data_IF_610953902980
#
_entry.id   IF_610953902980
#
_cell.length_a   1.000
_cell.length_b   1.000
_cell.length_c   1.000
_cell.angle_alpha   90.00
_cell.angle_beta   90.00
_cell.angle_gamma   90.00
#
_symmetry.space_group_name_H-M   'P 1'
#
loop_
_entity.id
_entity.type
_entity.pdbx_description
1 polymer ?
#
# COMPACT_ATOMS: atom_id res chain seq x y z
N UNK A 1 47.49 6.80 -14.48
CA UNK A 1 47.54 6.04 -13.17
C UNK A 1 46.44 6.48 -12.84
N UNK A 2 44.55 5.59 -13.21
CA UNK A 2 43.71 6.01 -13.30
C UNK A 2 43.59 4.85 -11.43
N UNK A 3 42.90 5.79 -10.61
CA UNK A 3 42.33 4.99 -9.37
C UNK A 3 41.15 3.96 -9.94
N UNK A 4 41.21 3.02 -9.47
CA UNK A 4 40.26 2.38 -9.85
C UNK A 4 38.94 2.65 -8.72
N UNK A 5 37.77 2.91 -9.40
CA UNK A 5 36.40 2.90 -8.36
C UNK A 5 36.16 1.51 -7.82
N UNK A 6 36.33 1.50 -6.56
CA UNK A 6 35.74 0.69 -5.75
C UNK A 6 34.19 0.56 -5.85
N UNK A 7 33.88 -0.40 -6.55
CA UNK A 7 32.15 -0.22 -6.87
C UNK A 7 32.11 -1.55 -5.21
N UNK A 8 31.60 -0.34 -4.16
CA UNK A 8 31.37 -0.75 -2.79
C UNK A 8 29.17 -1.98 -3.15
N UNK A 9 29.48 -2.50 -3.75
CA UNK A 9 28.27 -3.45 -3.38
C UNK A 9 27.57 -3.25 -2.56
N UNK A 10 26.52 -2.22 -2.27
CA UNK A 10 25.80 -1.93 -1.71
C UNK A 10 24.76 -2.53 -0.88
N UNK A 11 25.15 -2.60 0.65
CA UNK A 11 23.86 -3.27 1.29
C UNK A 11 22.65 -2.66 0.50
N UNK A 12 21.87 -3.76 0.26
CA UNK A 12 20.39 -3.53 0.00
C UNK A 12 19.68 -2.69 1.31
N UNK A 13 19.52 -1.00 1.38
CA UNK A 13 18.85 -0.32 2.31
C UNK A 13 17.32 -1.62 2.75
N UNK A 14 17.44 -2.07 3.89
CA UNK A 14 15.99 -3.00 4.46
C UNK A 14 15.07 -2.06 4.48
N UNK A 15 13.72 -2.77 3.57
CA UNK A 15 12.71 -1.90 3.04
C UNK A 15 11.14 -3.25 3.78
N UNK A 16 10.54 -2.07 4.71
CA UNK A 16 9.51 -2.36 5.20
C UNK A 16 8.23 -2.14 4.46
N UNK A 17 7.18 -2.90 3.59
CA UNK A 17 6.21 -2.02 2.89
C UNK A 17 6.55 -1.36 1.87
N UNK A 18 7.66 -1.58 1.81
CA UNK A 18 7.94 -0.20 0.77
C UNK A 18 8.72 0.93 0.78
N UNK A 19 8.55 1.12 2.63
CA UNK A 19 9.89 2.33 3.36
C UNK A 19 10.90 1.79 3.74
N UNK A 20 12.24 2.89 3.56
CA UNK A 20 13.36 2.20 3.58
C UNK A 20 13.74 2.62 5.05
N UNK A 21 14.14 1.78 5.91
CA UNK A 21 14.38 1.56 7.19
C UNK A 21 16.05 1.51 7.26
N UNK A 22 16.48 2.54 8.17
CA UNK A 22 17.82 3.14 8.10
C UNK A 22 18.13 2.26 9.81
N UNK A 23 19.51 1.93 9.66
CA UNK A 23 19.93 1.38 10.44
C UNK A 23 20.00 2.11 12.28
N UNK A 24 19.53 3.26 12.25
CA UNK A 24 19.71 4.16 13.35
C UNK A 24 18.03 4.33 13.53
N UNK A 25 16.92 3.85 12.72
CA UNK A 25 15.42 4.12 12.72
C UNK A 25 15.02 5.56 12.69
N UNK A 26 15.65 6.18 11.95
CA UNK A 26 15.88 7.79 11.47
C UNK A 26 14.70 7.95 11.07
N UNK A 27 14.20 7.40 9.78
CA UNK A 27 13.82 7.08 9.04
C UNK A 27 13.66 8.79 7.81
N UNK A 28 14.84 9.01 7.53
CA UNK A 28 14.99 10.41 7.16
C UNK A 28 15.02 9.88 5.54
N UNK A 29 15.42 8.96 5.29
CA UNK A 29 15.56 8.85 3.47
C UNK A 29 13.88 8.72 3.53
N UNK A 30 12.96 7.47 4.30
CA UNK A 30 12.13 6.97 3.57
C UNK A 30 11.19 8.86 3.65
N UNK A 31 11.78 9.73 4.52
CA UNK A 31 10.51 10.86 4.74
C UNK A 31 11.39 11.78 3.31
N UNK A 32 12.66 11.74 2.72
CA UNK A 32 12.87 12.43 1.47
C UNK A 32 12.43 11.77 0.20
N UNK A 33 12.32 10.48 -0.08
CA UNK A 33 11.56 9.66 -0.80
C UNK A 33 10.03 9.81 -0.89
N UNK A 34 9.73 10.48 0.01
CA UNK A 34 8.42 10.93 0.20
C UNK A 34 7.78 12.05 -0.36
N UNK A 35 8.58 12.94 0.43
CA UNK A 35 8.61 14.28 -0.22
C UNK A 35 8.89 14.45 -1.84
N UNK A 36 10.35 13.79 -2.42
CA UNK A 36 10.43 13.43 -3.70
C UNK A 36 9.14 13.27 -4.56
N UNK A 37 8.38 12.16 -4.07
CA UNK A 37 6.99 10.91 -4.78
C UNK A 37 6.25 12.03 -4.51
N UNK A 38 5.68 12.97 -3.68
CA UNK A 38 4.60 14.22 -3.67
C UNK A 38 5.20 15.25 -4.59
N UNK A 39 5.71 15.65 -4.26
CA UNK A 39 6.54 16.70 -5.35
C UNK A 39 6.06 16.67 -7.37
N UNK A 40 6.38 14.80 -7.31
CA UNK A 40 5.98 14.26 -8.44
C UNK A 40 4.51 14.31 -8.70
N UNK A 41 3.55 14.31 -8.17
CA UNK A 41 2.38 14.69 -7.55
C UNK A 41 1.89 15.93 -7.92
N UNK A 42 2.59 16.76 -7.04
CA UNK A 42 2.14 18.08 -7.16
C UNK A 42 2.60 18.63 -8.51
N UNK A 43 3.38 18.32 -9.37
CA UNK A 43 3.62 18.62 -10.89
C UNK A 43 2.32 18.55 -11.67
N UNK A 44 1.98 16.85 -11.76
CA UNK A 44 1.08 16.41 -12.09
C UNK A 44 -0.56 17.12 -11.81
N UNK A 45 -0.81 17.92 -10.53
CA UNK A 45 -1.64 18.28 -9.81
C UNK A 45 -2.14 19.55 -10.16
N UNK A 46 -1.01 20.32 -10.49
CA UNK A 46 -0.84 21.66 -11.13
C UNK A 46 -1.28 22.16 -12.26
N UNK A 47 -0.87 20.44 -13.06
CA UNK A 47 -1.45 20.58 -14.96
C UNK A 47 -3.39 20.60 -14.47
N UNK A 48 -3.52 19.73 -13.77
CA UNK A 48 -4.89 19.74 -13.15
C UNK A 48 -5.97 20.99 -12.47
N UNK A 49 -5.32 21.68 -11.86
CA UNK A 49 -5.84 22.69 -10.97
C UNK A 49 -5.87 24.07 -11.90
N UNK A 50 -5.79 24.04 -13.33
CA UNK A 50 -5.61 25.26 -13.54
C UNK A 50 -6.97 26.38 -13.19
N UNK A 51 -6.43 27.35 -13.40
CA UNK A 51 -7.34 28.68 -12.64
C UNK A 51 -8.77 28.94 -13.60
N UNK A 52 -8.82 28.65 -14.97
CA UNK A 52 -9.72 28.90 -15.99
C UNK A 52 -10.88 27.83 -16.04
N UNK A 53 -9.72 26.20 -16.41
CA UNK A 53 -11.00 25.39 -16.63
C UNK A 53 -10.85 24.47 -15.73
N UNK A 54 -9.80 24.00 -14.59
CA UNK A 54 -9.83 23.79 -13.16
C UNK A 54 -11.21 23.05 -12.67
N UNK A 55 -11.16 22.29 -11.82
CA UNK A 55 -11.91 21.35 -11.07
C UNK A 55 -12.54 22.78 -9.93
N UNK A 56 -13.67 22.64 -9.76
CA UNK A 56 -14.16 23.02 -8.25
C UNK A 56 -12.95 23.23 -6.94
N UNK A 57 -12.64 23.81 -6.35
CA UNK A 57 -11.76 24.22 -5.11
C UNK A 57 -12.03 22.26 -4.11
N UNK A 58 -13.26 22.76 -3.79
CA UNK A 58 -13.67 20.99 -3.32
C UNK A 58 -13.60 20.06 -3.57
N UNK A 59 -13.97 20.01 -4.82
CA UNK A 59 -13.38 18.39 -5.81
C UNK A 59 -11.78 18.32 -6.44
N UNK A 60 -11.18 19.49 -6.17
CA UNK A 60 -9.82 19.45 -6.07
C UNK A 60 -9.15 19.09 -4.71
N UNK A 61 -9.80 19.64 -3.95
CA UNK A 61 -9.45 19.82 -2.60
C UNK A 61 -9.41 17.60 -2.31
N UNK A 62 -10.60 16.92 -2.75
CA UNK A 62 -10.75 16.00 -2.40
C UNK A 62 -9.58 14.50 -3.25
N UNK A 63 -9.47 15.12 -4.03
CA UNK A 63 -8.52 14.64 -5.11
C UNK A 63 -7.10 14.79 -4.68
N UNK A 64 -6.75 16.25 -4.47
CA UNK A 64 -5.39 16.25 -3.35
C UNK A 64 -5.07 16.03 -2.64
N UNK A 65 -5.99 15.14 -1.66
CA UNK A 65 -5.94 14.82 -0.27
C UNK A 65 -5.58 13.50 -0.89
N UNK A 66 -6.35 12.86 -1.57
CA UNK A 66 -6.65 11.22 -1.81
C UNK A 66 -5.31 10.91 -3.09
N UNK A 67 -4.97 11.91 -3.84
CA UNK A 67 -3.67 11.32 -4.61
C UNK A 67 -2.40 11.82 -4.18
N UNK A 68 -2.57 13.27 -3.89
CA UNK A 68 -1.66 13.59 -3.59
C UNK A 68 -0.35 13.62 -2.01
N UNK A 69 -1.67 14.16 -1.18
CA UNK A 69 -1.24 14.24 0.70
C UNK A 69 -1.04 12.64 0.61
N UNK A 70 -2.24 11.71 0.27
CA UNK A 70 -2.09 10.04 0.47
C UNK A 70 -0.51 9.92 0.50
N UNK A 71 0.16 10.06 -0.63
CA UNK A 71 1.65 9.52 -0.64
C UNK A 71 2.58 10.48 0.82
N UNK A 72 2.33 11.87 0.87
CA UNK A 72 3.21 12.15 1.74
C UNK A 72 2.88 11.51 3.37
N UNK A 73 1.30 10.79 3.11
CA UNK A 73 1.15 9.96 4.69
C UNK A 73 0.95 9.25 4.90
N UNK A 74 1.88 8.22 4.04
CA UNK A 74 1.95 7.06 3.80
C UNK A 74 3.13 6.92 4.96
N UNK A 75 3.45 6.43 5.93
CA UNK A 75 3.82 5.67 7.08
C UNK A 75 4.70 7.22 7.47
N UNK A 76 3.75 8.21 7.36
CA UNK A 76 3.95 9.74 8.05
C UNK A 76 3.74 9.77 9.77
N UNK A 77 3.29 8.42 10.07
CA UNK A 77 2.93 8.38 11.57
C UNK A 77 3.93 8.09 12.59
N UNK A 78 4.86 7.15 11.65
CA UNK A 78 6.62 6.92 12.30
C UNK A 78 7.18 7.93 11.70
N UNK A 79 7.31 8.21 11.23
CA UNK A 79 8.48 9.24 10.41
C UNK A 79 8.08 10.51 11.40
N UNK A 80 7.35 10.98 11.50
CA UNK A 80 6.97 11.95 12.52
C UNK A 80 7.63 11.85 13.76
N UNK A 81 7.28 10.54 14.36
CA UNK A 81 7.83 10.23 15.84
C UNK A 81 9.43 10.23 16.08
N UNK A 82 10.32 9.85 14.93
CA UNK A 82 11.74 9.62 14.88
C UNK A 82 12.94 10.29 14.00
N UNK A 83 11.92 10.95 12.99
CA UNK A 83 12.44 11.66 12.37
C UNK A 83 13.55 13.30 13.00
N UNK A 84 14.20 13.71 12.00
CA UNK A 84 14.75 15.10 12.68
C UNK A 84 13.95 16.03 12.31
N UNK A 85 14.26 17.61 13.24
CA UNK A 85 12.98 18.69 12.94
C UNK A 85 13.36 19.24 11.31
N UNK A 86 14.20 18.93 10.54
CA UNK A 86 14.60 18.98 9.04
C UNK A 86 13.45 18.24 7.52
N UNK A 87 13.82 17.15 8.48
CA UNK A 87 12.70 16.15 7.65
C UNK A 87 11.01 16.60 8.01
N UNK A 88 10.83 16.35 9.09
CA UNK A 88 9.60 16.96 9.48
C UNK A 88 9.32 18.57 8.91
N UNK A 89 10.16 19.51 8.90
CA UNK A 89 9.97 20.91 8.26
C UNK A 89 9.59 20.61 6.34
N UNK A 90 10.71 20.20 5.60
CA UNK A 90 10.52 19.73 4.26
C UNK A 90 8.79 19.03 4.45
N UNK A 91 8.91 17.64 4.89
CA UNK A 91 7.64 17.41 4.74
C UNK A 91 6.81 18.74 5.05
N UNK A 92 6.38 19.12 6.03
CA UNK A 92 5.53 20.08 5.92
C UNK A 92 5.36 21.34 4.48
N UNK A 93 6.26 21.81 4.35
CA UNK A 93 6.62 22.66 3.05
C UNK A 93 5.92 21.87 2.33
N UNK A 94 6.23 20.78 1.88
CA UNK A 94 5.41 19.87 0.87
C UNK A 94 4.24 19.39 0.59
N UNK A 95 3.68 19.36 2.16
CA UNK A 95 1.96 19.60 2.47
C UNK A 95 1.50 21.12 2.40
N UNK A 96 2.20 21.76 2.53
CA UNK A 96 1.78 22.93 2.61
C UNK A 96 1.35 23.49 1.00
N UNK A 97 2.55 23.07 0.08
CA UNK A 97 2.46 23.14 -1.16
C UNK A 97 1.35 22.50 -1.96
N UNK A 98 0.58 21.55 -1.68
CA UNK A 98 -0.63 20.45 -1.89
C UNK A 98 -1.49 21.70 -1.82
N UNK A 99 -1.65 22.69 -0.31
CA UNK A 99 -2.70 23.18 0.19
C UNK A 99 -3.03 24.16 -0.77
N UNK A 100 -1.57 24.98 -1.19
CA UNK A 100 -1.53 26.06 -2.46
C UNK A 100 -2.44 25.76 -3.64
N UNK A 101 -1.75 24.37 -4.25
CA UNK A 101 -3.20 23.99 -5.32
C UNK A 101 -4.08 24.04 -5.42
N UNK A 102 -4.66 23.45 -4.07
CA UNK A 102 -6.26 23.12 -3.63
C UNK A 102 -6.85 25.14 -3.93
N UNK A 103 -6.75 25.77 -2.95
CA UNK A 103 -6.20 27.47 -2.68
C UNK A 103 -6.62 28.22 -3.97
N UNK A 104 -5.40 27.78 -4.36
CA UNK A 104 -4.56 28.71 -6.07
C UNK A 104 -3.75 30.05 -5.31
N UNK A 105 -3.82 30.08 -3.84
CA UNK A 105 -2.83 31.00 -3.78
C UNK A 105 -1.27 30.98 -3.66
N UNK A 106 -0.41 31.80 -4.11
CA UNK A 106 0.80 31.77 -4.27
C UNK A 106 2.07 31.33 -3.22
N UNK A 107 2.97 30.91 -3.70
CA UNK A 107 4.01 30.20 -3.01
C UNK A 107 4.78 31.26 -1.80
N UNK A 108 4.31 32.46 -1.57
CA UNK A 108 4.55 33.69 -0.84
C UNK A 108 4.40 33.54 0.60
N UNK A 109 2.57 33.01 -0.06
CA UNK A 109 1.59 32.37 1.56
C UNK A 109 1.95 31.96 2.59
N UNK A 110 1.86 32.09 3.61
CA UNK A 110 2.43 31.47 4.93
C UNK A 110 1.74 30.08 4.61
N UNK A 111 2.23 29.19 4.81
CA UNK A 111 1.69 27.91 4.90
C UNK A 111 -0.13 27.36 5.70
N UNK A 112 0.09 27.91 6.82
CA UNK A 112 -0.70 28.19 7.94
C UNK A 112 -1.93 28.67 7.35
N UNK A 113 -2.22 29.80 6.84
CA UNK A 113 -3.20 30.60 6.03
C UNK A 113 -3.70 29.66 4.80
N UNK A 114 -2.51 28.98 3.98
CA UNK A 114 -2.69 28.46 2.58
C UNK A 114 -3.58 27.41 3.35
N UNK A 115 -3.20 26.39 4.41
CA UNK A 115 -3.91 25.10 5.10
C UNK A 115 -5.54 25.78 5.22
N UNK A 116 -5.44 26.67 6.08
CA UNK A 116 -6.79 27.19 6.44
C UNK A 116 -7.70 27.74 5.31
N UNK A 117 -7.32 28.03 4.17
CA UNK A 117 -7.77 28.12 3.10
C UNK A 117 -8.31 27.16 2.45
N UNK A 118 -7.31 26.30 2.16
CA UNK A 118 -7.39 25.04 1.59
C UNK A 118 -8.42 23.98 2.49
N UNK A 119 -9.09 24.57 3.61
CA UNK A 119 -9.27 24.04 4.67
C UNK A 119 -8.99 22.18 4.86
N UNK A 120 -7.70 22.77 5.04
CA UNK A 120 -6.93 21.50 5.35
C UNK A 120 -6.40 21.24 6.89
N UNK A 121 -6.42 20.13 7.25
CA UNK A 121 -5.57 20.31 8.96
C UNK A 121 -3.54 20.23 8.86
N UNK A 122 -3.64 20.43 9.76
CA UNK A 122 -1.68 20.36 9.60
C UNK A 122 -1.42 18.99 9.47
N UNK A 123 -0.55 18.78 8.97
CA UNK A 123 0.15 17.42 9.02
C UNK A 123 0.74 16.73 9.96
N UNK A 124 0.90 17.94 10.87
CA UNK A 124 1.32 16.95 12.49
C UNK A 124 0.26 16.99 13.13
N UNK A 125 -0.79 17.13 12.90
CA UNK A 125 -2.23 16.94 13.51
C UNK A 125 -2.71 15.24 12.90
N UNK A 126 -2.46 15.32 11.82
CA UNK A 126 -2.99 14.45 10.97
C UNK A 126 -1.83 12.76 11.61
N UNK A 127 -0.48 13.19 11.62
CA UNK A 127 0.58 12.33 12.14
C UNK A 127 0.01 11.70 13.78
N UNK A 128 -0.40 12.57 14.41
CA UNK A 128 -0.96 12.60 15.69
C UNK A 128 -1.86 11.81 15.80
N UNK A 129 -3.45 11.77 15.18
CA UNK A 129 -4.59 11.84 15.11
C UNK A 129 -4.64 9.97 14.49
N UNK A 130 -3.69 9.73 13.41
CA UNK A 130 -3.96 8.24 12.85
C UNK A 130 -2.63 7.24 13.72
N UNK A 131 -1.55 7.77 14.47
CA UNK A 131 -0.53 7.28 15.22
C UNK A 131 -1.51 6.52 16.42
N UNK A 132 -2.49 8.00 17.30
CA UNK A 132 -3.22 7.19 18.32
C UNK A 132 -4.63 6.27 17.84
N UNK A 133 -5.22 6.26 16.55
CA UNK A 133 -5.64 5.71 16.22
C UNK A 133 -5.47 4.31 16.11
N UNK A 134 -3.52 4.13 15.56
CA UNK A 134 -3.18 3.03 15.47
C UNK A 134 -3.19 2.13 17.05
N UNK A 135 -2.35 3.05 17.71
CA UNK A 135 -2.46 2.50 19.36
C UNK A 135 -3.76 2.27 19.91
N UNK A 136 -5.19 2.79 19.64
CA UNK A 136 -6.43 2.03 20.07
C UNK A 136 -7.07 1.15 19.42
N UNK A 137 -6.41 0.97 18.22
CA UNK A 137 -6.49 -0.18 17.83
C UNK A 137 -5.58 -1.63 18.42
N UNK A 138 -4.66 -1.22 18.43
CA UNK A 138 -3.63 -2.07 18.78
C UNK A 138 -4.59 -2.51 20.34
N UNK A 139 -4.30 -1.62 21.04
CA UNK A 139 -5.67 -2.07 22.28
C UNK A 139 -6.58 -3.03 22.28
N UNK A 140 -7.59 -2.46 21.49
CA UNK A 140 -8.39 -3.42 20.93
C UNK A 140 -8.05 -4.55 20.54
N UNK A 141 -7.48 -4.72 19.54
CA UNK A 141 -6.89 -6.25 19.36
C UNK A 141 -7.11 -7.22 20.22
N UNK A 142 -7.46 -8.20 20.61
CA UNK A 142 -7.68 -9.20 21.43
C UNK A 142 -6.55 -9.88 20.65
N UNK A 143 -5.54 -10.29 21.85
CA UNK A 143 -4.32 -11.12 21.16
C UNK A 143 -4.30 -12.19 21.50
N UNK A 144 -5.33 -12.83 20.41
CA UNK A 144 -5.58 -14.62 20.72
C UNK A 144 -4.62 -14.91 19.38
N UNK A 145 -4.08 -14.00 18.65
CA UNK A 145 -3.36 -14.03 17.66
C UNK A 145 -1.89 -14.26 18.59
N UNK A 146 -1.57 -14.38 19.58
CA UNK A 146 -0.67 -14.44 20.94
C UNK A 146 -0.77 -15.70 21.31
N UNK A 147 -2.27 -15.97 21.80
CA UNK A 147 -2.25 -17.22 22.16
C UNK A 147 -1.03 -18.63 20.90
N UNK A 148 -0.22 -18.96 21.96
CA UNK A 148 0.09 -20.38 20.89
C UNK A 148 -0.81 -21.02 20.92
N UNK A 149 -1.10 -21.24 19.03
CA UNK A 149 -1.50 -22.44 19.04
C UNK A 149 -1.33 -23.55 19.98
N UNK A 150 -2.12 -24.06 20.29
CA UNK A 150 -2.23 -25.36 20.83
C UNK A 150 -1.45 -26.76 20.38
N UNK A 151 -0.36 -26.88 21.51
CA UNK A 151 0.77 -27.71 20.86
C UNK A 151 0.25 -28.56 19.64
N UNK A 152 1.05 -28.76 18.39
CA UNK A 152 0.27 -29.78 17.81
C UNK A 152 1.04 -31.05 17.69
N UNK A 153 -0.16 -31.70 17.94
CA UNK A 153 -0.11 -32.63 18.87
C UNK A 153 1.61 -33.83 18.12
N UNK A 154 2.08 -34.46 18.13
CA UNK A 154 2.99 -35.35 18.12
C UNK A 154 3.05 -35.69 16.83
N UNK A 155 3.75 -35.37 15.77
CA UNK A 155 3.80 -36.35 14.09
C UNK A 155 3.34 -37.69 15.14
N UNK A 156 2.28 -38.59 14.66
CA UNK A 156 2.17 -40.15 15.43
C UNK A 156 3.35 -40.74 14.33
N UNK A 157 3.89 -41.82 14.94
CA UNK A 157 4.39 -42.31 13.85
C UNK A 157 4.39 -43.37 12.62
N UNK A 158 4.54 -42.40 11.52
CA UNK A 158 3.72 -43.01 10.46
C UNK A 158 2.80 -41.87 9.96
N UNK A 159 3.32 -40.52 10.14
CA UNK A 159 2.62 -39.38 9.15
C UNK A 159 3.51 -39.13 8.38
N UNK A 160 2.26 -40.04 6.90
CA UNK A 160 2.33 -39.49 5.84
C UNK A 160 1.31 -38.84 5.50
N UNK A 161 1.68 -37.74 4.67
CA UNK A 161 0.85 -36.83 3.78
C UNK A 161 0.62 -38.20 2.82
N UNK A 162 -0.70 -38.71 2.81
CA UNK A 162 -1.27 -39.35 1.69
C UNK A 162 -1.77 -38.21 0.45
N UNK A 163 -1.39 -38.25 -0.49
CA UNK A 163 -1.94 -37.42 -1.89
C UNK A 163 -3.19 -37.59 -1.87
N UNK A 164 -3.99 -36.27 -1.13
CA UNK A 164 -5.47 -36.14 -1.41
C UNK A 164 -5.77 -36.35 -2.46
N UNK A 165 -6.66 -37.44 -2.71
CA UNK A 165 -7.33 -37.71 -4.19
C UNK A 165 -7.72 -36.06 -4.77
N UNK A 166 -8.19 -35.99 -5.82
CA UNK A 166 -8.72 -34.41 -6.55
C UNK A 166 -10.04 -34.42 -5.55
N UNK A 167 -10.86 -35.58 -6.19
CA UNK A 167 -12.54 -35.41 -5.56
C UNK A 167 -12.68 -35.26 -3.95
N UNK A 168 -11.61 -35.88 -2.95
CA UNK A 168 -12.05 -35.47 -2.04
C UNK A 168 -11.33 -34.35 -1.64
N UNK A 169 -10.31 -33.30 -2.48
CA UNK A 169 -10.01 -31.86 -2.50
C UNK A 169 -10.73 -30.68 -2.70
N UNK A 170 -11.71 -31.31 -3.66
CA UNK A 170 -12.98 -30.58 -4.48
C UNK A 170 -14.07 -30.95 -3.09
N UNK A 171 -14.12 -31.72 -2.29
CA UNK A 171 -15.17 -32.13 -1.47
C UNK A 171 -14.91 -31.02 -0.51
N UNK A 172 -13.29 -31.18 0.19
CA UNK A 172 -13.51 -30.32 1.23
C UNK A 172 -13.44 -28.84 0.87
N UNK A 173 -12.90 -28.25 -0.51
CA UNK A 173 -13.34 -26.95 -0.71
C UNK A 173 -14.71 -26.94 -0.80
N UNK A 174 -15.34 -27.73 -1.34
CA UNK A 174 -17.00 -27.45 -1.42
C UNK A 174 -17.58 -27.21 -0.06
N UNK A 175 -17.45 -28.32 0.74
CA UNK A 175 -18.28 -28.11 2.10
C UNK A 175 -17.41 -26.66 2.81
N UNK A 176 -15.85 -26.01 2.74
CA UNK A 176 -15.66 -24.66 3.04
C UNK A 176 -16.14 -23.78 2.57
N UNK A 177 -16.60 -24.07 1.23
CA UNK A 177 -17.37 -22.29 0.23
C UNK A 177 -18.88 -22.51 0.90
N UNK A 178 -19.52 -23.72 1.31
CA UNK A 178 -20.23 -23.86 1.80
C UNK A 178 -20.89 -23.30 3.00
N UNK A 179 -20.17 -23.56 3.75
CA UNK A 179 -20.02 -22.94 5.33
C UNK A 179 -19.81 -21.62 5.40
N UNK A 180 -18.89 -20.85 4.61
CA UNK A 180 -19.02 -19.73 4.71
C UNK A 180 -20.04 -18.86 3.34
N UNK A 181 -20.92 -19.79 3.26
CA UNK A 181 -22.31 -19.26 1.98
C UNK A 181 -21.36 -18.76 0.99
N UNK A 182 -20.57 -18.97 0.37
CA UNK A 182 -19.95 -18.74 -1.28
C UNK A 182 -21.10 -19.34 -1.67
N UNK A 183 -21.92 -18.76 -2.62
CA UNK A 183 -22.86 -19.81 -3.67
C UNK A 183 -21.54 -20.33 -4.60
N UNK A 184 -21.91 -21.16 -5.23
CA UNK A 184 -21.88 -21.79 -6.72
C UNK A 184 -21.66 -20.59 -7.61
N UNK A 185 -20.47 -20.41 -8.52
CA UNK A 185 -20.57 -18.91 -9.17
C UNK A 185 -21.22 -18.81 -10.25
N UNK A 186 -22.35 -17.80 -10.31
CA UNK A 186 -23.35 -17.88 -11.03
C UNK A 186 -23.20 -18.11 -12.80
N UNK A 187 -23.87 -18.59 -13.50
CA UNK A 187 -23.57 -18.47 -14.85
C UNK A 187 -22.75 -17.20 -15.78
N UNK A 188 -22.95 -16.05 -14.97
CA UNK A 188 -22.44 -14.81 -15.59
C UNK A 188 -20.80 -14.82 -15.22
N UNK A 189 -20.75 -15.11 -13.70
CA UNK A 189 -19.24 -15.64 -13.40
C UNK A 189 -18.43 -16.48 -14.53
N UNK A 190 -18.60 -17.56 -14.54
CA UNK A 190 -17.90 -18.53 -14.98
C UNK A 190 -17.81 -18.01 -16.77
N UNK A 191 -18.88 -17.41 -16.84
CA UNK A 191 -18.53 -16.56 -18.81
C UNK A 191 -17.71 -15.77 -18.33
N UNK A 192 -17.38 -14.62 -17.34
CA UNK A 192 -16.42 -13.84 -17.28
C UNK A 192 -14.76 -14.34 -17.01
N UNK A 193 -14.41 -15.66 -16.03
CA UNK A 193 -13.44 -16.24 -16.18
C UNK A 193 -12.99 -17.12 -17.33
N UNK A 194 -13.93 -17.69 -18.43
CA UNK A 194 -13.71 -17.98 -19.69
C UNK A 194 -13.06 -17.09 -20.16
N UNK A 195 -13.83 -15.97 -20.53
CA UNK A 195 -13.47 -14.46 -21.31
C UNK A 195 -12.03 -14.17 -20.90
N UNK A 196 -11.62 -14.46 -19.88
CA UNK A 196 -10.19 -13.66 -19.08
C UNK A 196 -9.19 -14.89 -19.53
N UNK A 197 -9.26 -15.82 -19.89
CA UNK A 197 -8.68 -17.25 -20.68
C UNK A 197 -7.78 -16.41 -21.93
N UNK A 198 -6.67 -15.78 -22.06
CA UNK A 198 -6.07 -15.96 -23.48
C UNK A 198 -6.34 -16.76 -24.75
N UNK A 199 -6.50 -17.04 -25.94
CA UNK A 199 -7.33 -17.68 -26.71
C UNK A 199 -5.81 -19.09 -26.45
N UNK A 200 -5.28 -19.04 -26.30
CA UNK A 200 -3.57 -20.32 -26.69
C UNK A 200 -4.10 -20.83 -25.67
N UNK A 201 -4.60 -20.56 -24.37
CA UNK A 201 -4.61 -21.59 -22.97
C UNK A 201 -5.97 -21.71 -22.51
N UNK A 202 -6.94 -21.88 -23.78
CA UNK A 202 -8.23 -22.90 -23.58
C UNK A 202 -8.19 -24.03 -24.02
N UNK A 203 -8.70 -24.36 -23.35
CA UNK A 203 -8.65 -26.33 -23.73
C UNK A 203 -9.44 -26.81 -24.55
N UNK A 204 -8.70 -27.55 -25.68
CA UNK A 204 -9.65 -28.24 -26.91
C UNK A 204 -10.53 -28.88 -25.93
N UNK A 205 -12.11 -28.55 -26.49
CA UNK A 205 -13.12 -29.52 -26.77
C UNK A 205 -13.21 -30.95 -27.36
N UNK A 206 -12.56 -31.97 -26.95
CA UNK A 206 -12.67 -33.59 -27.09
C UNK A 206 -11.96 -34.40 -25.88
N UNK A 207 -12.51 -35.30 -25.15
CA UNK A 207 -11.57 -35.89 -24.34
C UNK A 207 -10.80 -37.02 -25.00
N UNK A 208 -9.70 -36.97 -24.97
CA UNK A 208 -8.94 -38.18 -23.96
C UNK A 208 -7.14 -37.51 -23.55
N UNK A 209 -6.42 -38.20 -22.60
CA UNK A 209 -5.36 -37.21 -22.15
C UNK A 209 -4.56 -38.25 -22.52
N UNK A 210 -3.72 -37.63 -23.05
CA UNK A 210 -1.82 -37.49 -23.23
C UNK A 210 -1.21 -36.59 -23.67
N UNK A 211 -0.42 -36.52 -22.26
CA UNK A 211 1.06 -35.66 -22.71
C UNK A 211 1.51 -34.27 -22.52
N UNK A 212 1.99 -33.72 -21.68
CA UNK A 212 2.38 -32.60 -21.51
C UNK A 212 3.79 -32.54 -21.09
N UNK A 213 4.49 -33.06 -22.22
CA UNK A 213 5.95 -32.67 -21.81
C UNK A 213 6.61 -30.97 -22.16
N UNK A 214 6.86 -30.96 -20.95
CA UNK A 214 7.92 -29.60 -20.76
C UNK A 214 9.53 -29.33 -20.82
N UNK A 215 10.06 -28.71 -21.98
CA UNK A 215 11.41 -29.00 -21.70
C UNK A 215 11.41 -27.32 -20.97
#
# INVERSE_FOLDING_TARGET
MSNPSHDHGGIANTKLLGMDLDPRLTLNVAATKQCAATSQRISQLRCIAHKEAGPSPHDLRTFVIGYGASKLRYGSELIWAVATDSAKNEMQKTYATLARIVSGVPSTVDPESALLEANMPPLHVLCLRARLSIFENTRACQMDWMRRPPPEPPPRAGFRISPLSRDELYAFVDAYTKDYGITQSSPREERFFRSSIPPGLRPPHTGSPSAWNFR
#
